data_IF_282058419281
#
_entry.id   IF_282058419281
#
_cell.length_a   1.000
_cell.length_b   1.000
_cell.length_c   1.000
_cell.angle_alpha   90.00
_cell.angle_beta   90.00
_cell.angle_gamma   90.00
#
_symmetry.space_group_name_H-M   'P 1'
#
loop_
_entity.id
_entity.type
_entity.pdbx_description
1 polymer ?
#
# COMPACT_ATOMS: atom_id res chain seq x y z
N UNK A 1 -12.96 4.48 -13.73
CA UNK A 1 -13.57 3.52 -11.89
C UNK A 1 -12.78 3.64 -11.16
N UNK A 2 -12.09 4.82 -10.71
CA UNK A 2 -11.08 4.73 -9.33
C UNK A 2 -12.48 4.54 -7.70
N UNK A 3 -11.88 3.33 -7.78
CA UNK A 3 -12.73 3.27 -6.47
C UNK A 3 -12.25 3.66 -5.14
N UNK A 4 -13.35 5.39 -5.35
CA UNK A 4 -12.23 6.07 -3.79
C UNK A 4 -12.75 5.20 -2.64
N UNK A 5 -11.72 4.44 -2.24
CA UNK A 5 -11.37 3.98 -0.51
C UNK A 5 -11.42 4.53 -0.21
N UNK A 6 -12.65 5.44 0.50
CA UNK A 6 -12.89 6.31 1.54
C UNK A 6 -13.41 6.06 2.94
N UNK A 7 -11.76 5.41 3.39
CA UNK A 7 -11.55 5.02 4.52
C UNK A 7 -11.13 6.13 5.12
N UNK A 8 -12.64 6.23 6.37
CA UNK A 8 -12.02 7.67 7.07
C UNK A 8 -11.02 7.58 7.86
N UNK A 9 -9.75 6.30 7.74
CA UNK A 9 -8.55 6.85 8.40
C UNK A 9 -7.77 7.54 7.06
N UNK A 10 -7.84 7.72 5.99
CA UNK A 10 -7.15 8.26 5.30
C UNK A 10 -7.26 9.54 4.76
N UNK A 11 -8.90 10.02 5.45
CA UNK A 11 -9.35 11.43 5.26
C UNK A 11 -8.08 11.89 6.24
N UNK A 12 -8.40 11.07 7.69
CA UNK A 12 -7.81 11.51 8.94
C UNK A 12 -6.33 11.66 9.04
N UNK A 13 -5.85 10.54 8.05
CA UNK A 13 -4.38 10.94 7.50
C UNK A 13 -3.82 12.04 6.55
N UNK A 14 -4.46 12.22 5.52
CA UNK A 14 -5.23 13.67 4.71
C UNK A 14 -4.77 14.68 5.50
N UNK A 15 -5.74 14.99 6.49
CA UNK A 15 -5.94 16.18 6.91
C UNK A 15 -4.97 16.81 8.31
N UNK A 16 -4.27 15.28 8.90
CA UNK A 16 -2.90 15.30 10.11
C UNK A 16 -2.01 16.26 8.50
N UNK A 17 -1.85 15.51 7.63
CA UNK A 17 -0.52 16.13 6.92
C UNK A 17 -0.52 16.93 6.42
N UNK A 18 -1.52 17.58 5.68
CA UNK A 18 -2.06 18.76 5.54
C UNK A 18 -2.17 20.20 6.51
N UNK A 19 -2.36 19.69 7.48
CA UNK A 19 -2.34 20.39 8.53
C UNK A 19 -1.40 20.62 9.25
N UNK A 20 0.04 19.14 9.12
CA UNK A 20 1.35 19.34 9.51
C UNK A 20 2.05 20.66 8.50
N UNK A 21 1.69 20.34 7.50
CA UNK A 21 2.16 21.15 6.39
C UNK A 21 2.00 22.83 6.50
N UNK A 22 0.82 23.05 6.62
CA UNK A 22 0.56 24.48 6.83
C UNK A 22 0.81 24.80 8.33
N UNK A 23 1.03 23.97 9.15
CA UNK A 23 1.89 24.68 10.76
C UNK A 23 3.33 24.40 10.42
N UNK A 24 3.93 24.12 9.81
CA UNK A 24 5.38 24.13 9.10
C UNK A 24 5.90 25.55 8.46
N UNK A 25 4.54 25.85 8.09
CA UNK A 25 5.01 27.30 7.91
C UNK A 25 4.80 28.88 8.82
N UNK A 26 4.21 28.22 9.92
CA UNK A 26 3.26 28.92 10.99
C UNK A 26 4.08 29.24 11.81
N UNK A 27 5.40 30.11 11.62
CA UNK A 27 6.09 31.07 13.08
C UNK A 27 6.84 30.24 13.92
N UNK A 28 8.53 30.04 13.63
CA UNK A 28 9.27 30.05 14.67
C UNK A 28 8.80 30.58 15.88
N UNK A 29 8.19 30.11 16.73
CA UNK A 29 8.08 30.95 18.42
C UNK A 29 9.43 31.15 18.79
N UNK A 30 9.69 32.67 19.05
CA UNK A 30 10.64 33.09 20.22
C UNK A 30 10.67 32.34 21.39
N UNK A 31 11.62 32.13 21.65
CA UNK A 31 12.52 31.55 22.82
C UNK A 31 11.46 32.26 24.12
N UNK A 32 11.36 33.58 24.09
CA UNK A 32 11.00 34.30 25.19
C UNK A 32 9.12 34.16 25.04
N UNK A 33 8.40 33.62 24.17
CA UNK A 33 7.32 33.02 24.06
C UNK A 33 6.93 31.86 23.92
N UNK A 34 7.94 30.53 24.42
CA UNK A 34 7.32 29.31 24.26
C UNK A 34 6.85 28.52 26.19
N UNK A 35 5.20 29.36 25.97
CA UNK A 35 4.77 29.28 27.30
C UNK A 35 3.96 27.76 27.68
N UNK A 36 3.91 26.87 28.57
CA UNK A 36 3.64 25.76 28.63
C UNK A 36 2.82 25.08 28.02
N UNK A 37 1.61 26.13 27.43
CA UNK A 37 0.45 25.74 26.18
C UNK A 37 0.93 25.43 24.87
N UNK A 38 2.54 26.03 24.76
CA UNK A 38 3.09 26.11 23.37
C UNK A 38 3.89 24.22 23.56
N UNK A 39 4.40 24.00 25.34
CA UNK A 39 4.94 22.88 24.92
C UNK A 39 3.60 21.85 24.56
N UNK A 40 3.17 21.80 25.61
CA UNK A 40 1.93 20.72 25.62
C UNK A 40 1.42 20.63 24.18
N UNK A 41 1.12 21.58 23.14
CA UNK A 41 1.25 21.34 21.65
C UNK A 41 1.88 20.59 21.18
N UNK A 42 3.16 20.81 21.35
CA UNK A 42 4.50 20.17 20.80
C UNK A 42 4.58 18.98 21.13
N UNK A 43 4.18 18.78 22.32
CA UNK A 43 4.24 17.04 22.56
C UNK A 43 3.34 16.42 21.94
N UNK A 44 1.86 16.93 21.66
CA UNK A 44 1.20 16.19 21.26
C UNK A 44 0.61 16.33 19.48
N UNK A 45 1.50 17.18 19.21
CA UNK A 45 2.15 17.17 16.96
C UNK A 45 3.09 16.04 17.48
N UNK A 46 4.41 16.10 17.89
CA UNK A 46 5.10 15.21 18.03
C UNK A 46 4.84 13.74 18.04
N UNK A 47 3.72 13.57 19.11
CA UNK A 47 2.87 12.13 18.98
C UNK A 47 2.51 11.69 17.87
N UNK A 48 1.28 12.81 17.21
CA UNK A 48 0.29 12.75 16.49
C UNK A 48 1.20 12.21 14.99
N UNK A 49 2.80 13.06 15.14
CA UNK A 49 3.51 12.61 13.67
C UNK A 49 4.18 11.45 13.81
N UNK A 50 4.43 10.73 15.24
CA UNK A 50 4.82 9.57 15.50
C UNK A 50 4.08 8.31 15.17
N UNK A 51 2.50 8.28 15.19
CA UNK A 51 1.76 7.63 15.20
C UNK A 51 1.16 7.48 13.44
N UNK A 52 1.18 8.58 13.05
CA UNK A 52 1.12 9.12 11.41
C UNK A 52 2.65 7.93 10.66
N UNK A 53 3.52 8.71 11.12
CA UNK A 53 4.53 7.64 10.09
C UNK A 53 4.18 6.16 10.15
N UNK A 54 4.07 5.80 11.81
CA UNK A 54 3.91 4.23 12.08
C UNK A 54 2.55 3.44 11.34
N UNK A 55 1.75 4.54 11.16
CA UNK A 55 0.27 4.26 10.49
C UNK A 55 0.83 3.65 8.63
N UNK A 56 1.67 4.92 8.02
CA UNK A 56 2.24 4.94 7.09
C UNK A 56 2.61 3.81 6.78
N UNK A 57 3.89 3.45 7.39
CA UNK A 57 5.01 2.72 7.28
C UNK A 57 4.26 1.27 7.95
N UNK A 58 2.67 1.07 8.41
CA UNK A 58 2.05 -0.23 8.43
C UNK A 58 1.61 -0.28 6.98
N UNK A 59 0.86 0.46 6.15
CA UNK A 59 0.27 0.28 5.10
C UNK A 59 1.34 0.27 4.12
N UNK A 60 2.34 0.67 4.27
CA UNK A 60 3.61 0.25 3.19
C UNK A 60 3.68 -1.32 2.97
N UNK A 61 4.58 -1.75 4.10
CA UNK A 61 4.66 -2.86 4.85
C UNK A 61 3.47 -3.98 4.27
N UNK A 62 2.18 -3.85 4.40
CA UNK A 62 0.86 -4.49 3.69
C UNK A 62 0.86 -4.16 2.14
N UNK A 63 1.25 -3.63 1.74
CA UNK A 63 1.47 -3.75 0.50
C UNK A 63 2.35 -4.17 -0.45
N UNK A 64 3.60 -4.02 0.35
CA UNK A 64 5.03 -5.12 -0.40
C UNK A 64 4.64 -6.26 0.28
N UNK A 65 3.90 -6.49 1.28
CA UNK A 65 3.62 -8.31 1.69
C UNK A 65 2.85 -9.03 0.55
N UNK A 66 1.01 -7.82 0.15
CA UNK A 66 0.49 -8.78 -0.74
C UNK A 66 0.86 -8.26 -2.24
N UNK A 67 2.13 -7.32 -2.65
CA UNK A 67 2.82 -7.55 -3.68
C UNK A 67 3.45 -9.08 -4.00
N UNK A 68 4.14 -8.79 -3.22
CA UNK A 68 4.69 -9.97 -3.56
C UNK A 68 4.37 -11.90 -3.84
N UNK A 69 3.45 -11.42 -2.57
CA UNK A 69 2.01 -12.83 -2.74
C UNK A 69 2.09 -13.22 -3.98
N UNK A 70 0.69 -12.58 -4.98
CA UNK A 70 0.49 -12.28 -5.75
C UNK A 70 1.47 -12.55 -7.15
N UNK A 71 2.84 -11.93 -6.42
CA UNK A 71 3.66 -12.16 -7.73
C UNK A 71 4.08 -13.80 -8.20
N UNK A 72 4.49 -14.32 -6.52
CA UNK A 72 4.21 -15.37 -6.61
C UNK A 72 3.05 -16.45 -7.18
N UNK A 73 2.42 -15.83 -6.58
CA UNK A 73 0.71 -16.60 -7.09
C UNK A 73 0.86 -16.99 -8.74
N UNK A 74 0.94 -15.58 -9.11
CA UNK A 74 1.03 -15.21 -10.78
C UNK A 74 2.38 -16.17 -11.53
N UNK A 75 3.19 -16.60 -11.06
CA UNK A 75 3.87 -17.28 -11.56
C UNK A 75 3.66 -19.04 -11.40
N UNK A 76 3.53 -19.41 -10.13
CA UNK A 76 2.79 -20.34 -10.01
C UNK A 76 2.01 -20.56 -10.76
N UNK A 77 0.50 -20.17 -11.37
CA UNK A 77 -0.41 -20.03 -12.57
C UNK A 77 0.04 -19.96 -13.54
N UNK A 78 0.72 -19.27 -13.66
CA UNK A 78 1.59 -19.64 -15.41
C UNK A 78 2.08 -20.68 -15.88
N UNK A 79 3.19 -20.89 -14.86
CA UNK A 79 3.66 -22.32 -15.13
C UNK A 79 2.76 -23.71 -15.16
N UNK A 80 1.78 -23.61 -14.19
CA UNK A 80 0.28 -24.55 -14.44
C UNK A 80 -0.09 -24.26 -15.96
N UNK A 81 -0.41 -23.17 -16.40
CA UNK A 81 -1.12 -23.01 -17.25
C UNK A 81 -0.64 -23.39 -18.52
N UNK A 82 1.04 -22.88 -18.90
CA UNK A 82 2.16 -23.89 -19.59
C UNK A 82 2.08 -25.15 -19.42
N UNK A 83 2.44 -26.13 -18.53
CA UNK A 83 2.21 -27.42 -18.47
C UNK A 83 0.80 -28.09 -18.85
N UNK A 84 0.10 -27.40 -18.51
CA UNK A 84 -1.66 -28.06 -19.22
C UNK A 84 -1.74 -27.68 -20.88
N UNK A 85 -1.25 -26.54 -21.36
CA UNK A 85 -1.17 -26.10 -22.44
C UNK A 85 -0.32 -27.04 -23.33
N UNK A 86 0.68 -27.31 -22.73
CA UNK A 86 1.59 -27.79 -23.31
C UNK A 86 1.23 -29.94 -23.35
N UNK A 87 0.37 -30.01 -22.67
CA UNK A 87 -0.21 -31.25 -22.41
C UNK A 87 -1.46 -31.58 -23.48
N UNK A 88 -2.31 -30.58 -23.48
CA UNK A 88 -3.46 -30.45 -24.35
C UNK A 88 -2.73 -30.14 -25.87
N UNK A 89 -2.19 -29.54 -26.41
CA UNK A 89 -1.08 -29.85 -27.62
C UNK A 89 -0.50 -31.48 -28.07
N UNK A 90 -0.19 -31.67 -26.93
CA UNK A 90 0.11 -32.79 -27.20
C UNK A 90 -0.41 -34.43 -26.98
N UNK A 91 -1.91 -33.84 -26.20
CA UNK A 91 -3.20 -35.07 -26.98
C UNK A 91 -4.01 -34.42 -27.86
N UNK A 92 -3.85 -33.21 -28.73
CA UNK A 92 -4.52 -32.79 -29.87
C UNK A 92 -3.74 -33.45 -30.75
N UNK A 93 -2.26 -33.63 -30.98
CA UNK A 93 -1.62 -34.18 -32.42
C UNK A 93 -1.85 -36.20 -32.06
N UNK A 94 -1.83 -36.48 -31.07
CA UNK A 94 -2.34 -37.71 -30.47
C UNK A 94 -3.78 -38.03 -31.04
N UNK A 95 -4.70 -37.00 -31.24
CA UNK A 95 -5.73 -37.56 -31.61
C UNK A 95 -5.97 -37.01 -33.27
N UNK A 96 -5.58 -35.96 -33.45
CA UNK A 96 -4.93 -35.74 -34.71
C UNK A 96 -4.54 -36.79 -35.77
N UNK A 97 -3.44 -37.52 -35.21
CA UNK A 97 -2.38 -38.72 -35.77
C UNK A 97 -3.85 -39.74 -35.90
N UNK A 98 -4.66 -40.24 -34.81
CA UNK A 98 -5.48 -41.09 -34.57
C UNK A 98 -6.89 -40.71 -35.56
N UNK A 99 -7.05 -39.97 -36.28
CA UNK A 99 -7.72 -39.33 -36.67
C UNK A 99 -7.74 -39.98 -38.47
N UNK A 100 -7.58 -40.58 -38.97
CA UNK A 100 -7.68 -41.53 -39.79
C UNK A 100 -8.58 -42.56 -40.46
N UNK A 101 -9.56 -41.99 -41.10
CA UNK A 101 -10.98 -42.47 -41.66
C UNK A 101 -10.84 -42.29 -43.14
#
# INVERSE_FOLDING_TARGET
>A
MWTFCDSTAEQRTLLCVYKLTILSSVQVVPDEAKDQKYWTRRERNNYAAKRSREARRLKENQIVLRANFLEKENVALRESIEEITRENERLKERLSSCTCR
#
